data_IF_688828336105
#
_entry.id   IF_688828336105
#
_cell.length_a   1.000
_cell.length_b   1.000
_cell.length_c   1.000
_cell.angle_alpha   90.00
_cell.angle_beta   90.00
_cell.angle_gamma   90.00
#
_symmetry.space_group_name_H-M   'P 1'
#
loop_
_entity.id
_entity.type
_entity.pdbx_description
1 polymer ?
#
# COMPACT_ATOMS: atom_id res chain seq x y z
N UNK A 1 13.62 -31.91 -66.40
CA UNK A 1 14.44 -31.30 -65.29
C UNK A 1 13.64 -31.18 -64.00
N UNK A 2 13.93 -31.87 -63.07
CA UNK A 2 13.00 -31.39 -61.80
C UNK A 2 13.45 -30.84 -60.57
N UNK A 3 12.99 -29.62 -60.54
CA UNK A 3 13.20 -28.42 -59.35
C UNK A 3 12.83 -29.35 -57.73
N UNK A 4 13.84 -29.53 -56.81
CA UNK A 4 13.15 -30.15 -55.82
C UNK A 4 13.93 -29.02 -54.83
N UNK A 5 11.95 -28.64 -54.25
CA UNK A 5 12.19 -27.83 -53.40
C UNK A 5 12.21 -28.14 -51.45
N UNK A 6 13.43 -27.19 -51.16
CA UNK A 6 13.83 -27.55 -49.82
C UNK A 6 13.00 -26.20 -48.77
N UNK A 7 12.12 -26.84 -48.36
CA UNK A 7 11.15 -25.91 -47.64
C UNK A 7 12.03 -26.05 -46.05
N UNK A 8 12.80 -24.69 -45.64
CA UNK A 8 13.63 -24.47 -44.27
C UNK A 8 12.55 -23.93 -43.83
N UNK A 9 11.90 -24.73 -42.74
CA UNK A 9 10.59 -23.52 -41.62
C UNK A 9 11.76 -23.34 -40.52
N UNK A 10 12.43 -22.12 -40.19
CA UNK A 10 12.53 -21.41 -38.99
C UNK A 10 11.70 -21.13 -38.24
N UNK A 11 11.20 -22.27 -37.32
CA UNK A 11 10.56 -21.75 -36.47
C UNK A 11 11.47 -21.25 -35.01
N UNK A 12 11.22 -19.65 -35.61
CA UNK A 12 11.62 -19.05 -34.28
C UNK A 12 10.84 -19.18 -33.22
N UNK A 13 11.31 -19.72 -32.00
CA UNK A 13 10.48 -19.52 -30.82
C UNK A 13 10.74 -18.02 -30.04
N UNK A 14 9.86 -17.44 -30.34
CA UNK A 14 9.89 -15.74 -29.63
C UNK A 14 9.37 -16.44 -27.89
N UNK A 15 10.69 -16.63 -27.03
CA UNK A 15 9.90 -16.55 -25.93
C UNK A 15 9.51 -15.25 -25.33
N UNK A 16 8.27 -14.74 -25.14
CA UNK A 16 7.60 -13.24 -24.62
C UNK A 16 7.72 -13.69 -23.10
N UNK A 17 8.84 -13.29 -22.50
CA UNK A 17 9.32 -12.91 -20.71
C UNK A 17 7.86 -11.45 -21.03
N UNK A 18 6.85 -11.84 -20.65
CA UNK A 18 5.61 -10.71 -20.41
C UNK A 18 6.82 -10.36 -19.22
N UNK A 19 7.47 -9.26 -18.84
CA UNK A 19 7.67 -8.01 -17.94
C UNK A 19 6.27 -7.83 -17.29
N UNK A 20 6.72 -8.55 -15.99
CA UNK A 20 4.98 -7.73 -15.29
C UNK A 20 5.67 -6.46 -14.70
N UNK A 21 5.08 -4.98 -15.75
CA UNK A 21 5.00 -3.99 -14.95
C UNK A 21 4.08 -3.70 -13.96
N UNK A 22 4.64 -3.74 -12.88
CA UNK A 22 4.45 -3.45 -11.81
C UNK A 22 3.22 -2.45 -11.72
N UNK A 23 1.97 -2.38 -12.00
CA UNK A 23 0.75 -0.96 -12.51
C UNK A 23 0.93 -0.34 -11.12
N UNK A 24 1.68 0.89 -10.88
CA UNK A 24 1.37 1.59 -9.79
C UNK A 24 -0.01 3.09 -10.81
N UNK A 25 -0.68 2.94 -9.30
CA UNK A 25 -1.50 3.77 -10.07
C UNK A 25 -1.91 5.04 -8.93
N UNK A 26 -2.76 5.65 -8.71
CA UNK A 26 -3.63 6.55 -7.39
C UNK A 26 -4.97 6.91 -7.60
N UNK A 27 -5.54 6.79 -6.64
CA UNK A 27 -6.91 6.26 -6.56
C UNK A 27 -7.43 6.45 -5.02
N UNK A 28 -8.54 6.02 -5.03
CA UNK A 28 -9.85 5.76 -3.59
C UNK A 28 -10.00 4.38 -4.07
N UNK A 29 -10.74 3.97 -2.56
CA UNK A 29 -10.88 2.51 -2.29
C UNK A 29 -12.15 2.48 -1.26
N UNK A 30 -13.59 2.00 -1.28
CA UNK A 30 -14.00 1.85 -0.19
C UNK A 30 -13.96 0.96 0.11
N UNK A 31 -14.92 0.45 1.51
CA UNK A 31 -14.93 -0.92 2.04
C UNK A 31 -16.00 -0.87 2.47
N UNK A 32 -16.57 -2.40 2.78
CA UNK A 32 -17.46 -2.77 3.25
C UNK A 32 -18.17 -2.38 4.59
N UNK A 33 -17.15 -1.39 5.29
CA UNK A 33 -17.17 -1.15 6.65
C UNK A 33 -17.62 0.14 6.87
N UNK A 34 -17.71 0.90 5.59
CA UNK A 34 -17.64 2.64 5.19
C UNK A 34 -16.47 3.03 5.76
N UNK A 35 -14.96 2.49 5.74
CA UNK A 35 -13.54 2.90 5.37
C UNK A 35 -13.68 3.16 3.53
N UNK A 36 -12.38 4.40 3.57
CA UNK A 36 -12.49 5.00 2.42
C UNK A 36 -10.55 4.80 2.75
N UNK A 37 -10.10 4.22 1.70
CA UNK A 37 -8.40 4.64 1.34
C UNK A 37 -8.84 5.74 0.10
N UNK A 38 -7.88 6.65 0.44
CA UNK A 38 -6.92 7.67 -0.93
C UNK A 38 -5.66 7.51 -1.03
N UNK A 39 -5.17 7.00 -2.38
CA UNK A 39 -3.54 6.87 -2.02
C UNK A 39 -3.00 5.99 -3.01
N UNK A 40 -1.49 5.68 -3.21
CA UNK A 40 -1.13 5.18 -4.04
C UNK A 40 -1.78 3.48 -3.69
N UNK A 41 -1.47 2.84 -5.57
CA UNK A 41 -1.66 1.56 -5.32
C UNK A 41 -0.48 0.89 -5.94
N UNK A 42 -0.47 -0.98 -5.82
CA UNK A 42 0.98 -0.90 -6.57
C UNK A 42 0.18 -2.34 -6.55
N UNK A 43 -0.30 -2.89 -8.34
CA UNK A 43 -0.92 -4.24 -8.39
C UNK A 43 -2.13 -4.24 -8.15
N UNK A 44 -3.13 -3.02 -7.94
CA UNK A 44 -4.51 -2.92 -7.16
C UNK A 44 -4.93 -3.25 -5.68
N UNK A 45 -3.34 -3.35 -5.12
CA UNK A 45 -3.26 -3.31 -3.43
C UNK A 45 -2.71 -2.20 -2.85
N UNK A 46 -3.01 -0.83 -1.66
CA UNK A 46 -2.44 0.31 -1.29
C UNK A 46 -1.10 -0.01 -1.05
N UNK A 47 -0.64 1.21 -1.11
CA UNK A 47 1.22 1.23 -1.25
C UNK A 47 1.55 2.33 -1.39
N UNK A 48 2.68 2.50 -1.23
CA UNK A 48 3.37 4.24 -0.79
C UNK A 48 2.78 4.63 -0.08
N UNK A 49 2.26 6.32 -0.50
CA UNK A 49 1.57 7.17 0.49
C UNK A 49 0.38 7.07 0.57
N UNK A 50 -0.59 6.82 1.53
CA UNK A 50 -2.26 7.18 1.33
C UNK A 50 -2.60 7.57 2.92
N UNK A 51 -4.04 7.74 2.81
CA UNK A 51 -4.78 8.25 4.14
C UNK A 51 -5.71 7.05 4.05
N UNK A 52 -6.61 6.72 5.29
CA UNK A 52 -7.19 5.63 5.35
C UNK A 52 -8.24 6.40 6.79
N UNK A 53 -9.59 6.57 6.17
CA UNK A 53 -10.74 6.70 7.37
C UNK A 53 -11.63 5.94 7.33
N UNK A 54 -11.79 5.77 9.07
CA UNK A 54 -13.54 4.96 9.17
C UNK A 54 -14.30 6.03 10.06
N UNK A 55 -15.50 5.53 9.62
CA UNK A 55 -16.97 6.52 10.39
C UNK A 55 -16.87 6.29 11.59
N UNK A 56 -16.14 6.25 12.41
CA UNK A 56 -15.41 5.93 13.87
C UNK A 56 -14.47 7.28 14.27
N UNK A 57 -14.22 7.61 13.02
CA UNK A 57 -13.36 8.84 13.51
C UNK A 57 -11.94 8.53 13.57
N UNK A 58 -11.81 7.22 13.32
CA UNK A 58 -10.36 6.61 12.98
C UNK A 58 -9.22 6.89 11.49
N UNK A 59 -8.51 7.56 11.32
CA UNK A 59 -7.81 7.91 10.56
C UNK A 59 -6.70 7.92 10.81
N UNK A 60 -5.85 7.04 9.61
CA UNK A 60 -4.19 6.96 8.96
C UNK A 60 -3.96 7.59 8.46
N UNK A 61 -2.96 8.74 8.15
CA UNK A 61 -2.06 9.11 6.93
C UNK A 61 -0.63 8.32 6.89
N UNK A 62 0.01 7.92 6.40
CA UNK A 62 1.67 7.56 6.06
C UNK A 62 1.77 6.37 5.27
N UNK A 63 2.66 5.97 5.66
CA UNK A 63 3.29 4.46 4.52
C UNK A 63 2.04 3.26 4.79
N UNK A 64 1.99 2.90 3.41
CA UNK A 64 1.28 1.58 2.93
C UNK A 64 2.59 0.59 2.26
N UNK A 65 2.42 -0.81 2.21
CA UNK A 65 3.02 -1.66 1.90
C UNK A 65 1.94 -2.80 1.41
N UNK A 66 1.71 -3.52 0.29
CA UNK A 66 0.67 -4.43 -0.02
C UNK A 66 -0.46 -4.58 0.57
N UNK A 67 -1.40 -3.73 0.77
CA UNK A 67 -2.71 -3.59 1.46
C UNK A 67 -2.68 -3.50 2.93
N UNK A 68 -1.11 -3.08 3.28
CA UNK A 68 -1.12 -3.18 5.12
C UNK A 68 -0.42 -1.73 5.00
N UNK A 69 -0.92 -1.02 6.36
CA UNK A 69 -0.30 0.40 6.93
C UNK A 69 0.91 -0.56 7.30
N UNK A 70 1.53 0.19 7.05
CA UNK A 70 3.69 -0.46 7.47
C UNK A 70 4.47 0.97 7.23
N UNK A 71 5.62 0.97 8.11
CA UNK A 71 6.32 2.20 7.85
C UNK A 71 6.09 3.32 8.91
N UNK A 72 6.17 4.69 8.36
CA UNK A 72 6.30 5.82 9.05
C UNK A 72 4.53 6.35 8.68
N UNK A 73 3.93 6.67 10.08
CA UNK A 73 2.71 7.73 10.15
C UNK A 73 2.32 8.68 10.81
N UNK A 74 0.76 8.69 10.60
CA UNK A 74 0.25 9.26 12.05
C UNK A 74 -1.33 8.53 12.03
N UNK A 75 -1.69 8.44 13.41
CA UNK A 75 -3.21 8.14 13.57
C UNK A 75 -3.97 8.74 14.63
N UNK A 76 -5.35 9.40 14.04
CA UNK A 76 -5.90 9.76 15.14
C UNK A 76 -6.98 8.34 15.24
N UNK A 77 -7.04 8.38 16.42
CA UNK A 77 -7.66 7.49 16.78
C UNK A 77 -9.66 7.96 17.05
N UNK A 78 -10.18 6.90 17.20
CA UNK A 78 -11.33 7.44 17.45
C UNK A 78 -11.89 8.04 18.80
N UNK A 79 -10.90 7.81 19.86
CA UNK A 79 -10.77 8.70 21.03
C UNK A 79 -10.30 10.23 20.74
N UNK A 80 -9.79 10.33 20.07
CA UNK A 80 -8.64 11.77 19.39
C UNK A 80 -7.51 11.52 20.23
N UNK A 81 -6.97 10.72 20.32
CA UNK A 81 -5.51 10.97 20.58
C UNK A 81 -5.05 10.68 19.38
N UNK A 82 -3.33 11.25 18.84
CA UNK A 82 -2.65 11.27 17.80
C UNK A 82 -1.46 10.45 18.08
N UNK A 83 -1.25 9.40 17.48
CA UNK A 83 0.23 9.02 17.64
C UNK A 83 0.77 9.03 16.53
N UNK A 84 2.27 9.53 16.32
CA UNK A 84 2.72 9.85 15.42
C UNK A 84 4.24 8.97 15.36
N UNK A 85 4.59 7.92 14.50
CA UNK A 85 5.73 7.04 14.32
C UNK A 85 5.39 6.15 13.45
N UNK A 86 6.57 4.59 13.85
CA UNK A 86 6.24 3.64 13.04
C UNK A 86 5.16 2.62 13.29
N UNK A 87 4.75 2.15 12.17
CA UNK A 87 3.85 0.94 12.16
C UNK A 87 4.16 -0.28 11.59
N UNK A 88 3.94 -1.60 12.19
CA UNK A 88 3.71 -2.72 11.56
C UNK A 88 2.01 -3.30 11.48
N UNK A 89 1.72 -3.76 10.52
CA UNK A 89 0.42 -4.32 10.17
C UNK A 89 -0.83 -3.14 10.92
N UNK A 90 -0.48 -2.41 10.61
CA UNK A 90 -1.56 -1.14 11.29
C UNK A 90 -1.69 -1.04 12.59
N UNK A 91 -0.48 -1.03 13.04
CA UNK A 91 -0.42 -1.29 14.81
C UNK A 91 1.06 -0.35 15.16
N UNK A 92 0.66 0.73 15.82
CA UNK A 92 2.13 1.19 16.15
C UNK A 92 3.42 0.31 16.81
N UNK A 93 4.59 0.40 16.49
CA UNK A 93 5.69 -0.62 16.14
C UNK A 93 7.17 0.51 16.75
N UNK A 94 8.03 0.43 17.89
CA UNK A 94 9.23 0.78 17.59
C UNK A 94 8.57 2.08 18.02
N UNK A 95 9.73 3.21 17.94
CA UNK A 95 10.13 4.56 18.29
C UNK A 95 8.65 5.63 17.91
N UNK A 96 8.09 6.12 18.55
CA UNK A 96 6.71 7.14 18.37
C UNK A 96 6.74 8.02 19.50
N UNK A 97 5.40 8.91 19.21
CA UNK A 97 5.12 9.93 20.23
C UNK A 97 3.72 9.66 19.73
N UNK A 98 2.97 9.23 21.28
CA UNK A 98 1.10 9.61 21.11
C UNK A 98 0.92 11.04 22.23
N UNK A 99 0.08 11.77 21.35
CA UNK A 99 -0.55 12.75 22.43
C UNK A 99 -1.83 12.68 22.60
N UNK A 100 -2.31 12.72 24.17
CA UNK A 100 -3.92 12.18 24.57
C UNK A 100 -4.37 13.67 23.88
N UNK A 101 -5.72 13.58 24.25
CA UNK A 101 -7.10 14.68 24.55
C UNK A 101 -6.83 15.85 25.33
N UNK A 102 -6.11 15.21 26.28
CA UNK A 102 -6.08 16.42 27.77
C UNK A 102 -4.70 16.67 27.22
N UNK A 103 -3.82 16.88 26.13
CA UNK A 103 -2.45 17.22 26.44
C UNK A 103 -1.42 16.63 26.56
N UNK A 104 -1.29 15.26 27.12
CA UNK A 104 -0.50 14.87 28.11
C UNK A 104 0.12 14.29 26.36
N UNK A 105 1.95 13.63 26.79
CA UNK A 105 2.14 12.87 25.79
C UNK A 105 3.12 11.81 26.35
N UNK A 106 3.29 10.65 25.74
CA UNK A 106 4.06 9.01 25.94
C UNK A 106 5.09 9.72 24.55
N UNK A 107 6.63 9.46 24.78
CA UNK A 107 7.00 9.14 23.71
C UNK A 107 8.07 8.15 24.29
N UNK A 108 8.69 7.02 23.14
CA UNK A 108 8.99 5.65 23.37
C UNK A 108 9.09 4.55 22.20
N UNK A 109 9.33 3.55 22.87
CA UNK A 109 9.06 2.21 22.60
C UNK A 109 7.72 1.34 22.42
N UNK A 110 6.99 1.28 21.20
CA UNK A 110 5.78 0.57 21.31
C UNK A 110 6.02 -0.69 20.89
#
# INVERSE_FOLDING_TARGET
MKFSHIVIVFITFFASASMAVSQTSSGTQEYGDGGAYEGEFLNGLPHGNGTYELPNGYRYVGEWFEGEINGQGEALFSNGSVYVGSFVKGKPEGRGKITFTDGSTYEGEW
#
